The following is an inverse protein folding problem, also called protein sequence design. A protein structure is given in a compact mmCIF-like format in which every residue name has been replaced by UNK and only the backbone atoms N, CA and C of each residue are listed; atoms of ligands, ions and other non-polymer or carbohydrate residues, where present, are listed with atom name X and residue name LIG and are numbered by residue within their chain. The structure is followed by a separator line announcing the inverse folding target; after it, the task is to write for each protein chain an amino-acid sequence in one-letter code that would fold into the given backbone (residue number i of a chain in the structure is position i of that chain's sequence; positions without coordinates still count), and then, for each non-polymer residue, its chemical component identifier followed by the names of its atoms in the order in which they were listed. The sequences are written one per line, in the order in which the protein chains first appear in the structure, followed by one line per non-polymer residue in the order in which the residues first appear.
data_IF_866471154471
#
_entry.id   IF_866471154471
#
_cell.length_a   1.000
_cell.length_b   1.000
_cell.length_c   1.000
_cell.angle_alpha   90.00
_cell.angle_beta   90.00
_cell.angle_gamma   90.00
#
_symmetry.space_group_name_H-M   'P 1'
#
loop_
_entity.id
_entity.type
_entity.pdbx_description
1 polymer ?
#
# COMPACT_ATOMS: atom_id res chain seq x y z
N UNK A 1 -20.36 -28.62 41.99
CA UNK A 1 -19.39 -28.92 41.82
C UNK A 1 -18.26 -28.97 42.39
N UNK A 2 -18.08 -29.16 43.60
CA UNK A 2 -17.16 -29.41 44.57
C UNK A 2 -17.22 -30.76 45.44
N UNK A 3 -18.20 -31.04 45.00
CA UNK A 3 -18.57 -32.92 45.33
C UNK A 3 -17.26 -34.11 44.46
N UNK A 4 -17.36 -33.62 43.21
CA UNK A 4 -16.68 -34.41 42.23
C UNK A 4 -15.37 -34.39 42.83
N UNK A 5 -14.56 -33.58 43.10
CA UNK A 5 -13.49 -33.44 43.43
C UNK A 5 -13.16 -33.71 44.26
N UNK A 6 -13.65 -33.69 45.79
CA UNK A 6 -13.59 -34.59 47.12
C UNK A 6 -13.33 -35.80 46.56
N UNK A 7 -14.29 -36.74 45.92
CA UNK A 7 -14.78 -38.18 45.68
C UNK A 7 -13.16 -38.33 45.34
N UNK A 8 -12.35 -37.88 44.51
CA UNK A 8 -11.49 -38.29 43.71
C UNK A 8 -9.81 -38.96 44.58
N UNK A 9 -9.12 -39.86 44.10
CA UNK A 9 -7.94 -40.31 45.12
C UNK A 9 -7.34 -39.33 44.80
N UNK A 10 -6.02 -39.06 46.12
CA UNK A 10 -5.30 -38.11 45.55
C UNK A 10 -4.32 -38.54 44.64
N UNK A 11 -3.99 -39.53 43.82
CA UNK A 11 -3.55 -39.56 42.64
C UNK A 11 -4.01 -39.41 41.57
N UNK A 12 -5.65 -39.16 41.12
CA UNK A 12 -6.37 -38.68 40.18
C UNK A 12 -6.57 -36.85 40.41
N UNK A 13 -6.10 -36.43 41.56
CA UNK A 13 -5.97 -34.72 41.92
C UNK A 13 -4.84 -34.25 41.22
N UNK A 14 -3.70 -35.55 41.46
CA UNK A 14 -2.72 -34.49 40.91
C UNK A 14 -2.84 -34.77 39.99
N UNK A 15 -3.00 -36.16 38.42
CA UNK A 15 -3.44 -35.73 37.24
C UNK A 15 -4.08 -35.12 36.84
N UNK A 16 -5.09 -34.35 37.56
CA UNK A 16 -6.29 -33.57 36.99
C UNK A 16 -5.29 -32.00 37.02
N UNK A 17 -4.78 -32.10 37.97
CA UNK A 17 -3.68 -30.95 38.27
C UNK A 17 -3.08 -30.93 36.92
N UNK A 18 -2.14 -31.66 36.38
CA UNK A 18 -0.99 -31.58 35.53
C UNK A 18 -1.58 -31.39 34.15
N UNK A 19 -3.07 -32.12 34.52
CA UNK A 19 -3.93 -32.51 32.80
C UNK A 19 -3.98 -30.58 32.83
N UNK A 20 -4.64 -30.14 33.45
CA UNK A 20 -5.22 -28.76 33.95
C UNK A 20 -4.20 -27.64 33.34
N UNK A 21 -2.87 -27.94 33.97
CA UNK A 21 -1.35 -27.10 33.42
C UNK A 21 -1.09 -26.98 32.52
N UNK A 22 -1.42 -28.53 31.53
CA UNK A 22 -0.65 -28.37 30.47
C UNK A 22 -1.76 -27.62 29.17
N UNK A 23 -2.70 -28.20 29.62
CA UNK A 23 -3.94 -27.11 28.51
C UNK A 23 -3.68 -26.24 28.62
N UNK A 24 -3.45 -25.00 29.98
CA UNK A 24 -3.19 -23.70 30.21
C UNK A 24 -1.96 -23.27 29.67
N UNK A 25 -0.94 -24.06 29.39
CA UNK A 25 0.53 -24.07 28.46
C UNK A 25 0.31 -23.92 27.01
N UNK A 26 -0.48 -24.58 26.46
CA UNK A 26 -0.90 -24.82 25.27
C UNK A 26 -1.76 -23.60 24.85
N UNK A 27 -2.83 -23.18 26.02
CA UNK A 27 -3.51 -21.80 25.63
C UNK A 27 -2.50 -20.84 25.49
N UNK A 28 -1.72 -20.22 26.31
CA UNK A 28 -0.65 -19.09 26.27
C UNK A 28 0.02 -19.65 24.95
N UNK A 29 0.34 -20.41 24.77
CA UNK A 29 1.56 -20.88 23.56
C UNK A 29 1.09 -20.34 22.30
N UNK A 30 -0.65 -21.17 22.61
CA UNK A 30 -1.17 -20.24 21.27
C UNK A 30 -1.55 -18.60 21.26
N UNK A 31 -1.43 -18.22 21.90
CA UNK A 31 -2.15 -16.69 22.10
C UNK A 31 -0.77 -16.26 21.63
N UNK A 32 0.30 -16.58 22.56
CA UNK A 32 1.78 -15.45 22.36
C UNK A 32 1.71 -15.65 20.86
N UNK A 33 1.85 -16.78 20.28
CA UNK A 33 2.32 -16.88 18.72
C UNK A 33 1.31 -16.21 17.95
N UNK A 34 0.18 -16.34 18.07
CA UNK A 34 -1.16 -15.45 17.39
C UNK A 34 -0.89 -14.27 17.44
N UNK A 35 -0.57 -13.39 18.52
CA UNK A 35 -0.55 -12.00 18.83
C UNK A 35 1.27 -11.69 18.18
N UNK A 36 2.14 -12.43 18.50
CA UNK A 36 3.54 -12.45 17.05
C UNK A 36 3.51 -11.66 16.04
N UNK A 37 2.39 -13.41 15.53
CA UNK A 37 2.34 -12.81 13.71
C UNK A 37 1.50 -11.78 13.59
N UNK A 38 0.99 -11.41 14.42
CA UNK A 38 -0.42 -10.08 14.22
C UNK A 38 0.70 -8.68 14.19
N UNK A 39 1.54 -8.82 15.20
CA UNK A 39 2.44 -7.28 15.68
C UNK A 39 3.55 -7.62 14.16
N UNK A 40 4.10 -8.70 14.16
CA UNK A 40 5.10 -8.44 13.18
C UNK A 40 4.19 -8.59 11.34
N UNK A 41 3.17 -8.68 11.06
CA UNK A 41 2.49 -8.23 9.75
C UNK A 41 2.53 -6.84 9.96
N UNK A 42 1.86 -6.09 10.69
CA UNK A 42 1.48 -4.60 11.30
C UNK A 42 3.08 -4.16 11.15
N UNK A 43 3.57 -4.36 12.06
CA UNK A 43 5.25 -3.51 11.55
C UNK A 43 5.39 -3.47 10.49
N UNK A 44 5.45 -4.78 9.26
CA UNK A 44 5.73 -4.52 7.73
C UNK A 44 5.34 -3.92 7.31
N UNK A 45 3.81 -4.32 7.47
CA UNK A 45 3.34 -3.13 6.26
C UNK A 45 3.32 -1.61 6.61
N UNK A 46 3.16 -1.24 8.26
CA UNK A 46 3.98 -0.28 7.84
C UNK A 46 5.07 0.61 7.50
N UNK A 47 5.99 -0.41 7.87
CA UNK A 47 7.57 -0.14 6.64
C UNK A 47 7.02 -0.26 5.86
N UNK A 48 6.29 -0.98 5.07
CA UNK A 48 6.38 -0.91 3.39
C UNK A 48 5.60 0.29 2.60
N UNK A 49 4.71 0.93 3.99
CA UNK A 49 3.86 2.11 3.25
C UNK A 49 4.50 3.38 3.66
N UNK A 50 5.82 3.41 4.61
CA UNK A 50 6.44 4.67 4.76
C UNK A 50 8.06 4.38 3.45
N UNK A 51 8.11 2.82 3.12
CA UNK A 51 9.11 3.03 2.11
C UNK A 51 8.72 3.79 0.38
N UNK A 52 7.36 3.11 0.94
CA UNK A 52 6.61 3.90 -0.68
C UNK A 52 6.23 5.00 -0.36
N UNK A 53 5.90 6.08 0.71
CA UNK A 53 5.60 7.23 0.94
C UNK A 53 7.13 8.17 0.63
N UNK A 54 8.23 7.66 0.81
CA UNK A 54 9.91 8.48 0.69
C UNK A 54 10.21 7.94 -0.64
N UNK A 55 9.68 7.17 -1.47
CA UNK A 55 10.13 6.44 -2.75
C UNK A 55 9.20 7.86 -3.43
N UNK A 56 7.65 8.10 -3.21
CA UNK A 56 7.10 9.04 -4.16
C UNK A 56 7.10 10.01 -3.88
N UNK A 57 7.55 10.71 -2.70
CA UNK A 57 8.39 12.09 -2.25
C UNK A 57 9.53 12.42 -3.19
N UNK A 58 9.96 11.60 -2.65
CA UNK A 58 11.53 12.13 -3.69
C UNK A 58 11.21 12.25 -5.18
N UNK A 59 10.63 11.10 -5.91
CA UNK A 59 10.28 11.21 -7.05
C UNK A 59 9.60 12.34 -7.64
N UNK A 60 8.99 12.92 -7.15
CA UNK A 60 7.92 13.99 -6.81
C UNK A 60 8.90 15.50 -7.10
N UNK A 61 9.73 15.12 -5.69
CA UNK A 61 10.75 16.28 -5.85
C UNK A 61 11.62 16.43 -7.13
N UNK A 62 12.10 15.35 -7.67
CA UNK A 62 13.09 15.59 -8.62
C UNK A 62 11.79 15.90 -10.00
N UNK A 63 11.03 15.59 -10.19
CA UNK A 63 9.96 16.01 -10.98
C UNK A 63 9.22 17.02 -11.30
N UNK A 64 9.27 17.75 -9.84
CA UNK A 64 8.95 19.66 -9.57
C UNK A 64 10.37 20.35 -9.85
N UNK A 65 11.30 20.02 -10.32
CA UNK A 65 12.40 20.69 -10.94
C UNK A 65 12.78 20.47 -12.53
N UNK A 66 11.77 19.17 -13.36
CA UNK A 66 11.74 19.05 -14.66
C UNK A 66 10.92 20.59 -15.22
N UNK A 67 11.44 21.91 -16.23
CA UNK A 67 10.83 22.87 -16.43
C UNK A 67 10.63 22.13 -17.73
N UNK A 68 9.58 22.07 -18.65
CA UNK A 68 9.78 22.04 -20.20
C UNK A 68 7.75 22.25 -20.53
N UNK A 69 7.35 23.19 -21.91
CA UNK A 69 6.20 23.69 -21.93
C UNK A 69 5.59 23.02 -22.91
N UNK A 70 4.49 22.25 -23.47
CA UNK A 70 3.19 21.77 -24.02
C UNK A 70 1.88 22.04 -23.77
N UNK A 71 0.77 22.08 -24.29
CA UNK A 71 -0.73 21.53 -23.98
C UNK A 71 -1.15 19.83 -23.73
N UNK A 72 -0.62 19.33 -22.55
CA UNK A 72 -1.29 18.13 -22.56
C UNK A 72 -2.61 17.30 -23.14
N UNK A 73 -2.60 16.73 -24.22
CA UNK A 73 -3.67 16.03 -24.77
C UNK A 73 -3.82 14.36 -24.16
N UNK A 74 -5.02 14.33 -24.40
CA UNK A 74 -5.50 12.97 -23.63
C UNK A 74 -5.00 11.64 -24.78
N UNK A 75 -4.78 11.69 -26.06
CA UNK A 75 -3.80 11.18 -27.28
C UNK A 75 -2.51 11.18 -26.69
N UNK A 76 -1.63 12.40 -26.43
CA UNK A 76 -0.57 12.49 -26.24
C UNK A 76 -0.33 11.45 -24.77
N UNK A 77 -0.83 11.43 -23.88
CA UNK A 77 -0.90 10.73 -22.58
C UNK A 77 -1.08 8.89 -22.87
N UNK A 78 -2.28 8.74 -23.89
CA UNK A 78 -1.63 7.48 -24.26
C UNK A 78 -0.74 7.02 -25.17
N UNK A 79 0.00 8.07 -25.76
CA UNK A 79 1.14 7.68 -27.06
C UNK A 79 2.20 7.71 -26.15
N UNK A 80 2.15 8.17 -24.67
CA UNK A 80 3.48 8.08 -23.54
C UNK A 80 2.89 6.62 -23.21
N UNK A 81 1.98 6.41 -22.82
CA UNK A 81 1.55 4.71 -21.82
C UNK A 81 2.22 3.49 -22.59
N UNK A 82 1.81 3.97 -24.25
CA UNK A 82 2.44 2.99 -25.32
C UNK A 82 3.59 2.61 -25.29
N UNK A 83 4.24 4.01 -25.41
CA UNK A 83 6.01 3.85 -25.56
C UNK A 83 6.56 3.63 -24.55
N UNK A 84 5.94 3.80 -22.97
CA UNK A 84 6.42 3.07 -21.88
C UNK A 84 6.31 1.25 -21.75
N UNK A 85 5.38 1.00 -22.39
CA UNK A 85 5.38 -0.44 -22.38
C UNK A 85 4.58 -0.86 -20.68
N UNK A 86 4.19 0.21 -20.24
CA UNK A 86 2.78 0.37 -19.01
C UNK A 86 1.59 0.48 -19.55
N UNK A 87 1.12 0.06 -20.71
CA UNK A 87 -0.49 -0.39 -21.13
C UNK A 87 -1.44 -1.63 -20.23
N UNK A 88 -0.56 -2.46 -19.41
CA UNK A 88 -1.41 -3.84 -19.03
C UNK A 88 -1.70 -3.22 -17.56
N UNK A 89 -0.47 -2.43 -16.84
CA UNK A 89 -0.44 -2.45 -15.55
C UNK A 89 -1.35 -0.61 -14.85
N UNK A 90 -1.34 0.20 -16.29
CA UNK A 90 -2.13 1.71 -15.74
C UNK A 90 -3.23 1.39 -16.95
N UNK A 91 -4.61 1.55 -15.73
CA UNK A 91 -6.02 1.95 -16.52
C UNK A 91 -6.89 3.18 -16.04
N UNK A 92 -7.97 3.08 -16.98
CA UNK A 92 -8.79 4.24 -16.19
C UNK A 92 -8.05 5.69 -16.04
N UNK A 93 -7.74 5.75 -17.93
CA UNK A 93 -6.76 7.31 -17.68
C UNK A 93 -7.61 8.45 -17.90
N UNK A 94 -8.05 9.45 -17.13
CA UNK A 94 -8.86 10.72 -17.25
C UNK A 94 -8.07 11.68 -17.68
N UNK A 95 -8.29 12.99 -17.88
CA UNK A 95 -7.66 13.76 -18.14
C UNK A 95 -8.69 15.34 -17.97
N UNK A 96 -8.44 15.85 -16.91
CA UNK A 96 -9.42 17.28 -17.18
C UNK A 96 -8.47 18.74 -17.35
N UNK A 97 -8.86 19.53 -17.65
CA UNK A 97 -8.33 21.16 -17.82
C UNK A 97 -9.37 22.49 -16.89
N UNK A 98 -8.48 22.84 -16.07
CA UNK A 98 -9.04 23.95 -15.76
C UNK A 98 -8.28 24.84 -15.36
N UNK A 99 -8.04 26.26 -16.75
CA UNK A 99 -7.55 27.38 -16.91
C UNK A 99 -6.30 26.71 -17.43
N UNK A 100 -5.43 27.57 -16.09
CA UNK A 100 -3.97 26.60 -16.45
C UNK A 100 -3.04 25.61 -15.74
N UNK A 101 -4.44 24.58 -15.50
CA UNK A 101 -3.91 23.27 -14.61
C UNK A 101 -4.55 22.25 -15.67
N UNK A 102 -3.81 21.55 -15.52
CA UNK A 102 -3.88 19.85 -16.23
C UNK A 102 -4.16 19.04 -15.04
N UNK A 103 -5.49 18.59 -15.13
CA UNK A 103 -5.16 17.29 -13.91
C UNK A 103 -5.00 15.93 -14.91
N UNK A 104 -4.31 15.27 -14.41
CA UNK A 104 -4.14 14.07 -14.95
C UNK A 104 -4.75 12.64 -14.04
N UNK A 105 -5.74 11.94 -14.31
CA UNK A 105 -5.65 10.73 -13.52
C UNK A 105 -5.74 9.25 -13.87
N UNK A 106 -4.84 8.14 -13.68
CA UNK A 106 -5.34 7.17 -13.46
C UNK A 106 -5.16 5.96 -12.38
N UNK A 107 -5.49 4.79 -12.79
CA UNK A 107 -5.70 3.43 -11.73
C UNK A 107 -4.26 2.74 -12.21
N UNK A 108 -3.70 1.88 -11.24
CA UNK A 108 -2.62 1.17 -11.36
C UNK A 108 -3.04 0.29 -10.42
N UNK A 109 -2.07 -0.72 -10.26
CA UNK A 109 -2.14 -1.83 -9.60
C UNK A 109 -0.59 -2.10 -8.52
N UNK A 110 0.15 -1.41 -9.64
CA UNK A 110 1.87 -1.18 -9.00
C UNK A 110 2.53 0.60 -8.70
N UNK A 111 2.73 0.60 -7.27
CA UNK A 111 3.25 1.69 -7.24
C UNK A 111 4.19 2.12 -7.99
N UNK A 112 5.44 1.04 -8.07
CA UNK A 112 6.44 1.65 -9.20
C UNK A 112 6.16 2.13 -10.41
N UNK A 113 5.21 1.79 -11.36
CA UNK A 113 4.43 1.42 -12.50
C UNK A 113 4.16 2.90 -12.62
N UNK A 114 2.95 3.14 -11.44
CA UNK A 114 2.66 4.64 -11.47
C UNK A 114 3.62 6.15 -11.71
N UNK A 115 4.51 5.55 -10.83
CA UNK A 115 5.65 6.46 -10.61
C UNK A 115 6.50 6.98 -11.79
N UNK A 116 6.89 5.90 -12.43
CA UNK A 116 7.48 6.08 -13.79
C UNK A 116 6.71 6.39 -14.61
N UNK A 117 5.30 6.27 -14.69
CA UNK A 117 3.89 7.05 -15.55
C UNK A 117 4.28 8.27 -15.75
N UNK A 118 3.79 8.65 -13.88
CA UNK A 118 3.89 10.34 -13.68
C UNK A 118 5.19 11.03 -14.04
N UNK A 119 6.43 10.40 -13.96
CA UNK A 119 7.55 10.36 -14.48
C UNK A 119 7.85 10.69 -16.07
N UNK A 120 7.42 9.69 -17.14
CA UNK A 120 7.31 9.91 -18.27
C UNK A 120 6.35 11.12 -18.73
N UNK A 121 5.31 11.37 -18.33
CA UNK A 121 4.37 12.08 -18.08
C UNK A 121 4.96 13.59 -18.30
N UNK A 122 5.80 13.44 -16.80
CA UNK A 122 6.40 15.17 -16.42
C UNK A 122 7.62 15.38 -17.35
N UNK A 123 8.27 14.40 -17.84
CA UNK A 123 9.41 14.49 -18.64
C UNK A 123 9.61 14.39 -20.27
N UNK A 124 7.84 14.25 -20.35
CA UNK A 124 8.13 14.44 -22.05
C UNK A 124 6.45 15.12 -22.45
N UNK A 125 5.62 16.05 -21.46
CA UNK A 125 5.20 16.78 -21.90
C UNK A 125 5.83 18.55 -21.24
N UNK A 126 5.36 19.45 -21.75
CA UNK A 126 6.34 20.49 -21.63
C UNK A 126 5.03 21.79 -20.21
N UNK A 127 5.14 20.59 -19.23
CA UNK A 127 4.34 21.02 -18.50
C UNK A 127 4.90 21.23 -17.02
N UNK A 128 4.79 21.97 -15.89
CA UNK A 128 5.12 22.18 -14.84
C UNK A 128 4.44 21.04 -14.09
N UNK A 129 5.23 20.70 -13.35
CA UNK A 129 4.53 19.30 -12.46
C UNK A 129 4.16 20.15 -10.78
N UNK A 130 3.04 20.71 -10.56
CA UNK A 130 2.50 21.18 -9.33
C UNK A 130 2.49 20.28 -7.80
N UNK A 131 2.10 19.23 -8.47
CA UNK A 131 1.27 18.20 -7.31
C UNK A 131 1.22 16.96 -7.82
N UNK A 132 1.93 15.63 -6.97
CA UNK A 132 1.47 14.24 -7.38
C UNK A 132 0.82 13.81 -6.00
N UNK A 133 -0.63 13.29 -5.91
CA UNK A 133 -1.14 12.96 -5.39
C UNK A 133 -1.39 11.31 -5.54
N UNK A 134 -1.21 10.36 -4.40
CA UNK A 134 -1.87 8.70 -4.61
C UNK A 134 -2.59 8.53 -3.44
N UNK A 135 -3.63 7.60 -3.63
CA UNK A 135 -5.14 7.49 -3.03
C UNK A 135 -4.69 5.56 -3.57
N UNK A 136 -4.12 4.80 -1.89
CA UNK A 136 -4.38 3.47 -2.02
C UNK A 136 -5.74 2.94 -1.46
N UNK A 137 -6.33 2.21 -2.50
CA UNK A 137 -7.74 1.07 -2.03
C UNK A 137 -7.42 -0.36 -1.97
N UNK A 138 -7.24 -1.03 -1.40
CA UNK A 138 -6.97 -2.30 -1.79
C UNK A 138 -5.80 -2.71 -2.39
N UNK A 139 -6.05 -3.13 -3.52
CA UNK A 139 -5.16 -3.24 -4.57
C UNK A 139 -4.76 -2.81 -5.61
N UNK A 140 -5.97 -1.46 -5.88
CA UNK A 140 -5.61 -0.33 -6.44
C UNK A 140 -5.13 0.77 -5.94
N UNK A 141 -4.45 1.25 -6.67
CA UNK A 141 -3.47 2.62 -6.30
C UNK A 141 -4.35 3.98 -7.70
N UNK A 142 -4.56 4.65 -7.19
CA UNK A 142 -5.14 6.04 -8.01
C UNK A 142 -4.54 7.27 -7.52
N UNK A 143 -3.46 7.90 -8.74
CA UNK A 143 -2.90 8.81 -8.76
C UNK A 143 -3.84 9.82 -9.73
N UNK A 144 -3.41 11.24 -9.03
CA UNK A 144 -3.88 11.90 -9.56
C UNK A 144 -2.43 13.37 -9.79
N UNK A 145 -1.95 13.56 -10.74
CA UNK A 145 -0.71 14.62 -11.52
C UNK A 145 -1.95 15.94 -11.05
N UNK A 146 -1.55 17.20 -10.94
CA UNK A 146 -1.31 18.25 -11.36
C UNK A 146 -0.43 19.03 -11.42
N UNK A 147 -0.57 19.64 -13.39
CA UNK A 147 0.29 19.78 -14.00
C UNK A 147 -0.04 21.55 -14.70
N UNK A 148 0.95 22.69 -14.70
CA UNK A 148 0.61 23.56 -15.22
C UNK A 148 1.82 24.59 -16.27
#
# INVERSE_FOLDING_TARGET
MNNFINNLQKRERALLSILFLLVFAVVIILGISSYATKHSISVKNLNKAKSNYEYVYSKALILERAIIFEDLTKDAVYALLNKSGLGKSISEIELAKADLLTLVKFKTSNLKDGVNFSENIANNTKMKLKEITYTQTEEIMVFELILY
#
